data_IF_204048134492
#
_entry.id   IF_204048134492
#
_cell.length_a   1.000
_cell.length_b   1.000
_cell.length_c   1.000
_cell.angle_alpha   90.00
_cell.angle_beta   90.00
_cell.angle_gamma   90.00
#
_symmetry.space_group_name_H-M   'P 1'
#
loop_
_entity.id
_entity.type
_entity.pdbx_description
1 polymer ?
#
# COMPACT_ATOMS: atom_id res chain seq x y z
N UNK A 1 16.31 9.34 1.76
CA UNK A 1 15.12 9.16 0.88
C UNK A 1 14.18 10.01 0.17
N UNK A 2 14.13 9.34 -0.32
CA UNK A 2 12.93 10.43 -1.74
C UNK A 2 11.00 9.84 -1.19
N UNK A 3 10.13 10.78 -0.76
CA UNK A 3 9.28 10.86 -0.63
C UNK A 3 8.00 10.30 -1.34
N UNK A 4 7.15 9.50 -1.07
CA UNK A 4 6.02 9.39 -2.16
C UNK A 4 4.83 8.47 -1.61
N UNK A 5 3.64 8.84 -2.38
CA UNK A 5 2.34 8.95 -1.56
C UNK A 5 1.75 7.87 -2.63
N UNK A 6 0.14 6.94 -1.93
CA UNK A 6 -0.12 6.62 -2.88
C UNK A 6 -1.52 6.99 -3.78
N UNK A 7 -1.51 6.98 -4.77
CA UNK A 7 -3.13 7.64 -5.39
C UNK A 7 -4.20 6.84 -4.75
N UNK A 8 -4.41 5.99 -4.03
CA UNK A 8 -5.19 5.69 -3.17
C UNK A 8 -5.97 6.50 -2.51
N UNK A 9 -5.24 7.72 -1.77
CA UNK A 9 -5.32 8.70 -0.88
C UNK A 9 -6.84 9.59 -1.65
N UNK A 10 -6.36 9.69 -2.97
CA UNK A 10 -8.05 10.09 -3.40
C UNK A 10 -8.77 9.49 -4.23
N UNK A 11 -8.90 8.20 -4.20
CA UNK A 11 -9.40 7.38 -4.94
C UNK A 11 -11.10 7.88 -4.71
N UNK A 12 -11.59 8.31 -3.09
CA UNK A 12 -12.64 8.65 -2.79
C UNK A 12 -13.34 10.13 -3.28
N UNK A 13 -12.22 11.10 -3.69
CA UNK A 13 -12.28 12.65 -4.31
C UNK A 13 -12.43 12.43 -5.67
N UNK A 14 -11.51 11.59 -6.74
CA UNK A 14 -11.09 11.71 -7.97
C UNK A 14 -11.89 10.29 -8.69
N UNK A 15 -12.50 10.47 -9.72
CA UNK A 15 -13.05 9.26 -10.39
C UNK A 15 -12.10 8.70 -11.41
N UNK A 16 -10.62 9.59 -11.46
CA UNK A 16 -9.63 8.69 -12.47
C UNK A 16 -8.89 9.05 -12.04
N UNK A 17 -7.02 8.17 -12.93
CA UNK A 17 -6.22 8.26 -12.08
C UNK A 17 -5.41 9.35 -12.45
N UNK A 18 -5.92 9.68 -13.83
CA UNK A 18 -5.65 11.16 -14.00
C UNK A 18 -5.33 12.52 -13.01
N UNK A 19 -6.56 12.86 -12.30
CA UNK A 19 -7.21 13.51 -11.51
C UNK A 19 -6.81 13.40 -10.24
N UNK A 20 -6.00 12.23 -9.84
CA UNK A 20 -5.74 11.77 -8.43
C UNK A 20 -3.87 12.29 -8.51
N UNK A 21 -3.60 11.98 -9.98
CA UNK A 21 -1.59 11.82 -10.23
C UNK A 21 -1.94 14.13 -10.46
N UNK A 22 -2.91 14.37 -10.37
CA UNK A 22 -2.81 16.04 -10.77
C UNK A 22 -3.12 16.37 -8.74
N UNK A 23 -3.46 15.67 -8.44
CA UNK A 23 -4.54 15.93 -6.93
C UNK A 23 -2.56 16.33 -6.20
N UNK A 24 -2.30 14.87 -6.25
CA UNK A 24 -1.06 14.31 -6.07
C UNK A 24 0.12 15.47 -6.11
N UNK A 25 0.26 15.96 -7.50
CA UNK A 25 1.37 17.08 -7.79
C UNK A 25 1.42 18.09 -7.31
N UNK A 26 -0.38 18.48 -7.26
CA UNK A 26 -0.72 19.45 -6.33
C UNK A 26 -0.30 19.80 -4.99
N UNK A 27 -0.40 18.76 -4.14
CA UNK A 27 0.01 18.17 -2.70
C UNK A 27 1.53 18.65 -2.15
N UNK A 28 2.29 18.09 -3.46
CA UNK A 28 3.63 18.25 -3.46
C UNK A 28 4.44 17.24 -4.33
N UNK A 29 3.83 16.07 -4.22
CA UNK A 29 4.59 14.90 -4.54
C UNK A 29 5.10 14.92 -5.59
N UNK A 30 6.40 13.99 -6.49
CA UNK A 30 6.89 13.55 -7.07
C UNK A 30 7.01 12.15 -7.42
N UNK A 31 6.64 11.78 -6.71
CA UNK A 31 7.19 10.41 -6.66
C UNK A 31 5.78 9.41 -6.12
N UNK A 32 4.99 8.24 -6.88
CA UNK A 32 3.62 7.90 -7.26
C UNK A 32 3.77 6.45 -6.12
N UNK A 33 3.21 6.00 -5.46
CA UNK A 33 2.90 4.82 -4.89
C UNK A 33 1.57 4.30 -5.73
N UNK A 34 1.39 3.14 -7.25
CA UNK A 34 0.26 3.31 -8.01
C UNK A 34 -0.64 2.02 -7.48
N UNK A 35 -2.00 2.67 -6.71
CA UNK A 35 -2.80 1.90 -6.12
C UNK A 35 -3.67 1.04 -7.05
N UNK A 36 -3.57 -0.52 -7.37
CA UNK A 36 -4.89 -1.07 -8.19
C UNK A 36 -4.88 -2.23 -8.03
N UNK A 37 -5.57 -1.75 -6.42
CA UNK A 37 -6.21 -2.29 -4.87
C UNK A 37 -7.30 -2.65 -5.72
N UNK A 38 -7.85 -2.27 -6.43
CA UNK A 38 -9.46 -2.25 -6.31
C UNK A 38 -10.44 -1.94 -7.77
N UNK A 39 -9.10 -2.68 -8.71
CA UNK A 39 -9.80 -2.99 -9.75
C UNK A 39 -11.19 -4.01 -9.53
N UNK A 40 -11.97 -3.88 -10.90
CA UNK A 40 -13.23 -4.56 -11.16
C UNK A 40 -13.34 -5.27 -12.86
N UNK A 41 -13.67 -6.36 -12.98
CA UNK A 41 -13.91 -6.71 -14.25
C UNK A 41 -13.78 -5.49 -15.63
N UNK A 42 -14.98 -4.52 -14.96
CA UNK A 42 -14.88 -3.08 -16.01
C UNK A 42 -13.73 -2.57 -15.87
N UNK A 43 -13.20 -2.30 -15.03
CA UNK A 43 -11.85 -0.87 -15.04
C UNK A 43 -11.27 -1.20 -16.08
N UNK A 44 -10.83 0.29 -16.68
CA UNK A 44 -9.71 0.64 -17.81
C UNK A 44 -8.64 -0.52 -17.86
N UNK A 45 -7.93 -0.78 -17.48
CA UNK A 45 -7.10 -1.66 -17.01
C UNK A 45 -7.38 -2.84 -17.39
N UNK A 46 -8.76 -3.63 -17.46
CA UNK A 46 -8.63 -4.71 -17.55
C UNK A 46 -9.45 -5.00 -18.83
N UNK A 47 -9.88 -3.70 -19.34
CA UNK A 47 -10.06 -4.32 -21.14
C UNK A 47 -9.00 -4.43 -22.03
N UNK A 48 -9.16 -4.74 -23.49
CA UNK A 48 -8.61 -4.54 -24.29
C UNK A 48 -7.53 -3.67 -24.43
N UNK A 49 -7.50 -2.36 -24.21
CA UNK A 49 -7.14 -1.21 -24.65
C UNK A 49 -6.47 -0.66 -23.57
N UNK A 50 -6.34 -1.58 -22.27
CA UNK A 50 -5.54 -1.19 -21.16
C UNK A 50 -4.04 -0.46 -21.19
N UNK A 51 -3.31 -1.06 -22.33
CA UNK A 51 -2.13 0.23 -22.30
C UNK A 51 -2.55 1.04 -23.25
N UNK A 52 -3.22 1.83 -23.59
CA UNK A 52 -3.17 2.94 -23.99
C UNK A 52 -3.76 3.99 -22.53
N UNK A 53 -4.58 3.02 -21.90
CA UNK A 53 -4.84 3.49 -20.33
C UNK A 53 -3.85 3.97 -19.46
N UNK A 54 -3.08 2.90 -19.48
CA UNK A 54 -1.48 3.29 -18.81
C UNK A 54 -0.46 4.28 -19.38
N UNK A 55 -0.62 4.27 -20.56
CA UNK A 55 0.12 4.92 -21.51
C UNK A 55 -0.07 6.93 -21.11
N UNK A 56 -1.67 7.16 -21.40
CA UNK A 56 -2.11 8.13 -20.98
C UNK A 56 -0.87 8.54 -19.46
N UNK A 57 -1.80 7.90 -18.38
CA UNK A 57 -1.51 8.36 -17.02
C UNK A 57 0.53 8.53 -16.94
N UNK A 58 0.95 7.39 -17.80
CA UNK A 58 2.32 7.72 -17.49
C UNK A 58 3.01 9.17 -18.30
N UNK A 59 1.81 9.48 -19.59
CA UNK A 59 2.55 10.93 -19.85
C UNK A 59 2.20 11.57 -19.39
N UNK A 60 1.01 11.36 -18.80
CA UNK A 60 0.49 12.93 -17.47
C UNK A 60 1.23 12.78 -16.55
N UNK A 61 2.33 11.97 -15.93
CA UNK A 61 3.05 11.96 -15.36
C UNK A 61 4.45 12.69 -15.04
N UNK A 62 4.58 12.21 -16.54
CA UNK A 62 6.14 12.54 -17.16
C UNK A 62 5.85 13.95 -17.36
N UNK A 63 4.94 14.40 -17.94
CA UNK A 63 4.47 15.89 -18.13
C UNK A 63 4.33 16.91 -17.12
N UNK A 64 4.46 15.93 -15.51
CA UNK A 64 4.34 16.72 -14.51
C UNK A 64 5.46 16.84 -13.38
N UNK A 65 6.70 16.25 -14.38
CA UNK A 65 7.75 15.83 -13.53
C UNK A 65 7.94 14.84 -12.35
N UNK A 66 6.52 13.79 -12.42
CA UNK A 66 6.39 13.00 -11.67
C UNK A 66 7.03 11.67 -12.07
N UNK A 67 7.33 10.39 -11.53
CA UNK A 67 7.50 9.09 -11.53
C UNK A 67 6.35 8.40 -10.69
N UNK A 68 6.28 7.16 -11.28
CA UNK A 68 5.95 5.93 -10.26
C UNK A 68 7.29 5.32 -10.22
N UNK A 69 7.02 4.60 -9.01
CA UNK A 69 8.30 4.28 -7.99
C UNK A 69 7.40 2.76 -7.53
N UNK A 70 6.61 2.45 -6.80
CA UNK A 70 6.17 1.59 -6.23
C UNK A 70 4.64 1.35 -6.32
N UNK A 71 4.12 0.17 -6.23
CA UNK A 71 2.69 0.02 -6.73
C UNK A 71 1.52 -1.26 -5.90
N UNK A 72 0.71 -0.76 -5.39
CA UNK A 72 0.03 -1.95 -4.66
C UNK A 72 -0.87 -2.55 -5.88
N UNK A 73 -1.05 -3.85 -6.13
CA UNK A 73 -1.64 -4.64 -6.95
C UNK A 73 -3.06 -4.95 -6.11
N UNK A 74 -3.71 -6.01 -7.04
CA UNK A 74 -5.33 -5.77 -6.59
C UNK A 74 -5.54 -6.66 -5.44
N UNK A 75 -5.93 -6.31 -4.40
CA UNK A 75 -6.36 -6.53 -2.97
C UNK A 75 -7.68 -7.97 -3.43
N UNK A 76 -7.59 -8.75 -2.36
CA UNK A 76 -8.35 -9.85 -2.33
C UNK A 76 -7.36 -10.62 -1.35
N UNK A 77 -8.43 -12.48 -1.38
CA UNK A 77 -8.02 -13.33 -0.62
C UNK A 77 -7.67 -14.46 -1.14
N UNK A 78 -6.31 -14.79 -2.00
CA UNK A 78 -6.04 -15.74 -3.07
C UNK A 78 -5.73 -17.35 -2.23
N UNK A 79 -6.49 -17.20 -1.01
CA UNK A 79 -7.24 -18.87 -0.13
C UNK A 79 -8.51 -18.58 0.03
N UNK A 80 -9.34 -17.73 -0.71
CA UNK A 80 -10.82 -17.68 -0.68
C UNK A 80 -11.29 -19.08 -0.85
N UNK A 81 -13.08 -19.49 -0.49
CA UNK A 81 -13.32 -20.68 -1.17
C UNK A 81 -14.05 -20.49 -2.40
N UNK A 82 -13.97 -19.44 -2.71
CA UNK A 82 -14.40 -18.88 -4.14
C UNK A 82 -13.93 -18.31 -5.32
N UNK A 83 -13.77 -20.09 -6.00
CA UNK A 83 -12.89 -19.90 -7.20
C UNK A 83 -13.30 -18.75 -8.03
N UNK A 84 -14.25 -18.13 -8.32
CA UNK A 84 -14.24 -16.86 -9.51
C UNK A 84 -13.90 -15.55 -8.96
N UNK A 85 -13.78 -15.64 -7.75
CA UNK A 85 -12.79 -14.45 -6.78
C UNK A 85 -10.96 -15.09 -7.08
N UNK A 86 -10.68 -16.12 -6.94
CA UNK A 86 -9.25 -16.41 -6.87
C UNK A 86 -8.85 -16.09 -8.31
N UNK A 87 -9.97 -16.37 -9.73
CA UNK A 87 -9.52 -16.42 -10.55
C UNK A 87 -9.54 -15.34 -10.76
N UNK A 88 -10.89 -13.96 -11.16
CA UNK A 88 -9.92 -12.85 -11.29
C UNK A 88 -9.11 -12.27 -10.31
N UNK A 89 -8.72 -12.30 -9.27
CA UNK A 89 -7.54 -12.08 -7.82
C UNK A 89 -6.32 -12.54 -9.09
N UNK A 90 -6.31 -13.62 -9.42
CA UNK A 90 -4.80 -13.79 -9.84
C UNK A 90 -4.40 -13.19 -11.53
N UNK A 91 -5.83 -12.92 -12.32
CA UNK A 91 -5.71 -12.03 -13.41
C UNK A 91 -5.50 -10.81 -13.19
N UNK A 92 -6.42 -10.13 -12.63
CA UNK A 92 -5.76 -8.76 -11.98
C UNK A 92 -4.18 -8.49 -11.20
N UNK A 93 -3.80 -9.23 -10.67
CA UNK A 93 -2.39 -9.29 -10.03
C UNK A 93 -1.58 -9.26 -10.85
N UNK A 94 -1.58 -10.46 -12.34
CA UNK A 94 -0.94 -10.68 -13.35
C UNK A 94 -0.68 -9.37 -14.65
N UNK A 95 -2.30 -8.68 -14.23
CA UNK A 95 -1.88 -7.77 -15.22
C UNK A 95 -1.79 -5.96 -14.54
N UNK A 96 -1.33 -6.08 -12.92
CA UNK A 96 -1.02 -5.25 -12.61
C UNK A 96 0.72 -5.28 -12.69
N UNK A 97 1.37 -6.46 -12.46
CA UNK A 97 2.54 -6.68 -12.62
C UNK A 97 2.93 -6.25 -14.33
N UNK A 98 2.03 -6.27 -15.41
CA UNK A 98 2.52 -5.96 -16.77
C UNK A 98 2.49 -4.24 -16.55
N UNK A 99 1.38 -3.61 -16.03
CA UNK A 99 1.21 -2.45 -15.92
C UNK A 99 2.56 -1.98 -15.42
N UNK A 100 2.68 -2.68 -14.11
CA UNK A 100 4.48 -1.92 -13.50
C UNK A 100 5.49 -1.98 -14.54
N UNK A 101 5.33 -2.99 -15.21
CA UNK A 101 6.63 -3.13 -16.45
C UNK A 101 6.33 -2.13 -17.08
N UNK A 102 5.35 -1.21 -17.66
CA UNK A 102 5.34 -0.31 -18.45
C UNK A 102 5.27 0.95 -17.67
N UNK A 103 4.98 1.62 -16.63
CA UNK A 103 5.13 2.32 -15.64
C UNK A 103 6.47 2.71 -15.41
N UNK A 104 7.77 1.46 -15.37
CA UNK A 104 8.80 1.49 -14.87
C UNK A 104 8.78 1.11 -13.71
N UNK A 105 7.86 0.88 -12.75
CA UNK A 105 7.85 0.61 -11.64
C UNK A 105 8.17 -1.28 -11.70
N UNK A 106 9.20 -1.03 -10.10
CA UNK A 106 10.26 -2.29 -9.80
C UNK A 106 9.52 -2.80 -9.00
N UNK A 107 8.72 -2.39 -7.81
CA UNK A 107 8.16 -3.52 -6.79
C UNK A 107 6.79 -2.92 -6.92
N UNK A 108 5.92 -3.94 -6.52
CA UNK A 108 4.21 -4.08 -6.38
C UNK A 108 4.14 -4.38 -5.16
N UNK A 109 3.03 -4.43 -4.32
CA UNK A 109 2.74 -5.54 -3.10
C UNK A 109 1.50 -6.08 -3.56
N UNK A 110 1.83 -7.53 -2.88
CA UNK A 110 0.54 -8.57 -3.48
C UNK A 110 0.10 -9.00 -2.04
N UNK A 111 -0.61 -8.69 -1.52
CA UNK A 111 -0.74 -9.80 -0.16
C UNK A 111 -1.22 -10.73 -0.31
N UNK A 112 -1.41 -11.43 0.95
CA UNK A 112 -0.95 -13.03 1.41
C UNK A 112 -2.62 -13.10 1.72
N UNK A 113 -2.81 -14.20 1.22
CA UNK A 113 -4.12 -14.76 1.89
C UNK A 113 -4.59 -15.43 3.06
N UNK A 114 -5.35 -15.12 3.43
CA UNK A 114 -6.34 -15.73 5.01
C UNK A 114 -6.96 -17.17 4.64
N UNK A 115 -6.98 -17.84 5.57
CA UNK A 115 -7.43 -19.52 5.65
C UNK A 115 -7.90 -19.63 7.27
N UNK A 116 -8.82 -19.95 7.68
CA UNK A 116 -9.48 -19.88 9.13
C UNK A 116 -8.76 -21.97 8.94
N UNK A 117 -8.08 -22.14 10.16
CA UNK A 117 -8.20 -23.83 10.85
C UNK A 117 -6.80 -24.19 10.32
N UNK A 118 -6.15 -23.48 9.68
CA UNK A 118 -4.95 -23.95 8.68
C UNK A 118 -3.64 -23.98 9.77
N UNK A 119 -2.73 -24.67 9.57
CA UNK A 119 -1.24 -24.47 10.14
C UNK A 119 -0.19 -23.21 9.80
N UNK A 120 0.53 -22.80 10.60
CA UNK A 120 1.46 -22.13 9.67
C UNK A 120 2.20 -22.31 8.51
N UNK A 121 2.41 -23.78 8.35
CA UNK A 121 2.95 -24.80 7.41
C UNK A 121 2.14 -24.92 5.98
N UNK A 122 0.73 -24.93 6.33
CA UNK A 122 -0.27 -24.90 5.23
C UNK A 122 -0.58 -23.83 5.04
N UNK A 123 -0.38 -22.68 5.50
CA UNK A 123 -0.76 -21.40 5.10
C UNK A 123 0.64 -21.17 4.36
N UNK A 124 1.73 -21.06 4.61
CA UNK A 124 2.91 -20.84 4.02
C UNK A 124 2.95 -22.11 2.53
N UNK A 125 2.35 -22.80 2.31
CA UNK A 125 2.50 -23.38 1.16
C UNK A 125 1.15 -23.56 0.66
N UNK A 126 0.11 -23.05 1.18
CA UNK A 126 -1.10 -22.43 0.07
C UNK A 126 -0.63 -20.96 -0.74
N UNK A 127 -0.30 -20.05 0.22
CA UNK A 127 0.15 -18.77 -0.08
C UNK A 127 1.21 -18.96 -1.42
N UNK A 128 2.50 -19.98 -1.34
CA UNK A 128 3.62 -20.43 -1.92
C UNK A 128 3.16 -20.45 -3.36
N UNK A 129 1.58 -21.26 -3.12
CA UNK A 129 1.64 -21.93 -4.33
C UNK A 129 1.07 -21.15 -5.32
N UNK A 130 0.13 -19.67 -4.84
CA UNK A 130 -0.37 -18.75 -5.51
C UNK A 130 0.58 -17.78 -6.10
N UNK A 131 1.92 -17.50 -5.31
CA UNK A 131 3.22 -16.35 -5.78
C UNK A 131 3.33 -17.67 -6.93
N UNK A 132 4.04 -18.62 -7.14
CA UNK A 132 4.65 -19.23 -8.18
C UNK A 132 3.57 -19.14 -9.28
N UNK A 133 2.15 -18.80 -9.01
CA UNK A 133 1.58 -18.51 -10.57
C UNK A 133 2.35 -17.30 -10.95
N UNK A 134 2.66 -16.32 -10.27
CA UNK A 134 2.98 -15.09 -10.46
C UNK A 134 4.46 -15.33 -11.68
N UNK A 135 5.30 -15.90 -10.87
CA UNK A 135 7.02 -16.07 -11.66
C UNK A 135 7.14 -15.78 -12.63
N UNK A 136 6.50 -16.26 -13.80
CA UNK A 136 6.73 -16.39 -15.45
C UNK A 136 6.41 -14.81 -15.70
N UNK A 137 5.77 -13.81 -14.93
CA UNK A 137 5.19 -13.04 -15.30
C UNK A 137 5.77 -12.06 -14.86
N UNK A 138 6.42 -12.13 -13.23
CA UNK A 138 7.36 -11.07 -12.56
C UNK A 138 8.79 -11.70 -13.58
N UNK A 139 9.25 -12.29 -13.93
CA UNK A 139 10.81 -12.44 -14.51
C UNK A 139 10.38 -12.07 -15.75
N UNK A 140 9.85 -12.20 -16.83
CA UNK A 140 9.45 -11.49 -17.97
C UNK A 140 9.52 -10.49 -17.44
N UNK A 141 8.70 -9.61 -16.54
CA UNK A 141 8.63 -8.05 -16.61
C UNK A 141 9.58 -7.33 -16.03
N UNK A 142 9.99 -8.24 -15.29
CA UNK A 142 11.39 -7.81 -14.42
C UNK A 142 11.08 -6.76 -13.31
N UNK A 143 9.98 -7.34 -12.30
CA UNK A 143 8.92 -6.99 -11.48
C UNK A 143 9.02 -8.08 -10.49
N UNK A 144 9.61 -6.61 -9.16
CA UNK A 144 9.52 -7.98 -7.86
C UNK A 144 7.90 -7.87 -6.86
N UNK A 145 7.61 -8.80 -6.86
CA UNK A 145 6.62 -8.67 -5.27
C UNK A 145 6.81 -8.67 -3.85
N UNK A 146 6.46 -8.09 -3.51
CA UNK A 146 6.55 -8.02 -2.08
C UNK A 146 5.20 -8.46 -0.79
N UNK A 147 5.36 -9.28 -0.32
CA UNK A 147 4.68 -9.56 0.89
C UNK A 147 4.71 -8.52 1.46
N UNK A 148 3.35 -8.22 2.15
CA UNK A 148 3.15 -7.23 3.40
C UNK A 148 3.04 -7.13 4.33
N UNK A 149 3.41 -7.26 5.78
CA UNK A 149 2.83 -7.40 6.99
C UNK A 149 1.28 -7.47 7.14
N UNK A 150 0.21 -7.89 7.84
CA UNK A 150 -0.68 -7.17 8.05
C UNK A 150 -0.92 -7.19 10.08
N UNK A 151 -1.54 -7.03 10.02
CA UNK A 151 -2.39 -7.39 12.05
C UNK A 151 -3.43 -7.87 12.31
N UNK A 152 -3.55 -8.64 13.34
CA UNK A 152 -4.03 -9.40 14.15
C UNK A 152 -5.68 -8.33 14.32
N UNK A 153 -5.83 -7.24 14.43
CA UNK A 153 -6.98 -6.75 14.47
C UNK A 153 -7.67 -6.82 12.92
N UNK A 154 -6.92 -7.03 12.16
CA UNK A 154 -7.28 -7.28 10.75
C UNK A 154 -7.78 -8.45 10.52
N UNK A 155 -6.75 -9.57 10.49
CA UNK A 155 -6.95 -10.66 10.20
C UNK A 155 -7.49 -11.92 11.02
N UNK A 156 -6.97 -11.31 12.63
CA UNK A 156 -6.90 -12.35 13.44
C UNK A 156 -6.08 -13.39 13.70
N UNK A 157 -6.19 -14.49 13.86
CA UNK A 157 -4.73 -15.99 13.90
C UNK A 157 -4.93 -16.43 12.54
N UNK A 158 -5.05 -15.58 11.37
CA UNK A 158 -5.38 -16.53 10.56
C UNK A 158 -4.18 -16.13 9.11
N UNK A 159 -3.54 -15.01 10.07
CA UNK A 159 -2.17 -14.54 8.76
C UNK A 159 -1.32 -14.81 9.85
N UNK A 160 0.36 -15.03 9.18
CA UNK A 160 1.09 -15.65 9.86
C UNK A 160 2.40 -14.96 9.57
N UNK A 161 2.30 -14.00 9.08
CA UNK A 161 3.21 -12.66 8.89
C UNK A 161 3.09 -11.52 9.36
N UNK A 162 2.55 -10.97 10.30
CA UNK A 162 2.81 -9.63 10.98
C UNK A 162 3.52 -9.68 11.62
N UNK A 163 5.18 -9.89 12.02
CA UNK A 163 6.73 -9.31 12.27
C UNK A 163 7.10 -9.71 11.28
N UNK A 164 8.61 -8.91 11.47
CA UNK A 164 9.43 -9.16 10.34
C UNK A 164 9.80 -10.13 9.96
N UNK A 165 10.32 -11.14 11.32
CA UNK A 165 11.08 -12.71 10.99
C UNK A 165 10.06 -13.26 10.51
N UNK A 166 8.80 -13.16 10.96
CA UNK A 166 7.81 -14.19 9.96
C UNK A 166 7.68 -13.82 8.37
N UNK A 167 7.95 -12.49 8.22
CA UNK A 167 8.00 -12.35 6.96
C UNK A 167 9.35 -11.97 6.19
N UNK A 168 10.62 -12.39 7.10
CA UNK A 168 11.90 -12.93 6.46
C UNK A 168 11.64 -14.76 5.96
N UNK A 169 10.97 -15.61 7.39
CA UNK A 169 10.80 -16.85 7.04
C UNK A 169 9.73 -17.37 5.84
N UNK A 170 8.65 -16.25 5.91
CA UNK A 170 7.98 -16.59 4.51
C UNK A 170 9.01 -16.58 3.41
N UNK A 171 9.00 -14.92 2.99
CA UNK A 171 10.40 -14.92 2.01
C UNK A 171 10.87 -16.18 1.53
N UNK A 172 12.15 -16.47 2.54
CA UNK A 172 13.15 -17.53 2.55
C UNK A 172 12.43 -18.74 2.20
N UNK A 173 11.20 -19.21 2.64
CA UNK A 173 9.92 -20.30 2.20
C UNK A 173 9.84 -20.36 1.30
N UNK A 174 9.35 -19.30 0.45
CA UNK A 174 9.06 -19.30 -0.97
C UNK A 174 10.19 -19.37 -1.97
N UNK A 175 10.93 -19.28 -1.48
CA UNK A 175 12.79 -18.67 -2.15
C UNK A 175 13.03 -18.45 -3.84
N UNK A 176 12.29 -17.55 -3.93
CA UNK A 176 12.35 -16.85 -5.14
C UNK A 176 13.36 -15.30 -4.72
N UNK A 177 14.25 -15.02 -6.21
CA UNK A 177 15.11 -13.74 -5.99
C UNK A 177 14.63 -12.84 -6.52
N UNK A 178 13.07 -12.59 -6.47
CA UNK A 178 12.41 -11.70 -7.15
C UNK A 178 10.67 -11.15 -5.81
N UNK A 179 10.83 -12.21 -4.66
CA UNK A 179 10.19 -12.38 -3.70
C UNK A 179 10.48 -11.35 -2.60
N UNK A 180 10.00 -10.48 -2.30
CA UNK A 180 10.73 -9.75 -1.02
C UNK A 180 9.20 -9.25 -0.10
N UNK A 181 9.72 -8.02 1.25
CA UNK A 181 9.22 -7.61 1.42
C UNK A 181 8.53 -6.29 1.77
N UNK A 182 7.10 -6.14 2.03
CA UNK A 182 6.94 -4.23 2.35
C UNK A 182 6.88 -4.33 3.58
N UNK A 183 7.32 -3.41 4.47
CA UNK A 183 7.05 -3.07 5.83
C UNK A 183 6.09 -1.86 5.79
N UNK A 184 4.43 -2.73 6.14
CA UNK A 184 3.20 -1.35 6.49
C UNK A 184 3.34 -1.05 8.40
N UNK A 185 3.86 0.18 8.86
CA UNK A 185 4.33 0.61 10.29
C UNK A 185 2.71 0.56 10.79
N UNK A 186 1.70 1.16 10.41
CA UNK A 186 0.82 1.26 11.09
C UNK A 186 0.18 -0.06 11.58
N UNK A 187 -0.18 -0.92 10.56
CA UNK A 187 -0.36 -2.60 10.35
C UNK A 187 0.42 -3.17 11.79
N UNK A 188 2.06 -3.07 12.08
CA UNK A 188 3.17 -3.43 12.98
C UNK A 188 2.75 -2.69 14.14
N UNK A 189 2.07 -1.65 14.02
CA UNK A 189 1.82 -0.36 15.16
C UNK A 189 0.79 -1.26 16.40
N UNK A 190 -0.25 -2.03 15.61
CA UNK A 190 -1.29 -2.60 16.25
C UNK A 190 -0.21 -3.79 16.75
N UNK A 191 0.27 -4.41 16.59
CA UNK A 191 0.86 -5.42 16.68
C UNK A 191 2.36 -5.43 17.86
N UNK A 192 3.05 -3.97 17.99
CA UNK A 192 3.89 -3.62 18.85
C UNK A 192 5.06 -2.83 18.56
N UNK A 193 6.29 -2.98 19.47
CA UNK A 193 7.44 -2.29 18.74
C UNK A 193 8.00 -2.69 17.49
N UNK A 194 8.71 -1.97 16.92
CA UNK A 194 8.87 -1.99 15.10
C UNK A 194 10.49 -2.40 15.37
N UNK A 195 11.45 -2.23 16.09
CA UNK A 195 13.08 -1.45 15.60
C UNK A 195 13.18 -3.47 15.21
N UNK A 196 13.29 -4.10 16.29
CA UNK A 196 13.65 -5.71 16.12
C UNK A 196 13.22 -5.61 14.60
N UNK A 197 11.84 -5.84 14.59
CA UNK A 197 11.47 -6.25 13.49
C UNK A 197 11.56 -6.13 11.87
N UNK A 198 11.88 -4.81 11.92
CA UNK A 198 12.54 -3.84 10.71
C UNK A 198 13.70 -4.37 10.80
N UNK A 199 14.49 -4.16 11.78
CA UNK A 199 16.27 -5.06 11.65
C UNK A 199 15.97 -6.38 11.05
N UNK A 200 15.05 -7.42 11.91
CA UNK A 200 15.09 -8.51 11.60
C UNK A 200 15.16 -8.81 9.48
N UNK A 201 13.85 -8.03 8.56
CA UNK A 201 13.69 -8.09 7.59
C UNK A 201 15.40 -7.70 6.55
N UNK A 202 15.95 -6.84 7.47
CA UNK A 202 17.35 -6.41 6.33
C UNK A 202 17.39 -6.51 5.10
N UNK A 203 17.80 -6.92 4.31
CA UNK A 203 18.03 -7.34 2.98
C UNK A 203 17.00 -7.53 1.97
N UNK A 204 15.76 -7.92 3.11
CA UNK A 204 14.28 -8.61 2.49
C UNK A 204 13.57 -6.98 2.22
N UNK A 205 13.77 -6.10 2.89
CA UNK A 205 12.94 -4.67 3.35
C UNK A 205 12.75 -3.75 1.73
N UNK A 206 12.42 -4.37 1.01
CA UNK A 206 12.59 -3.49 0.24
C UNK A 206 11.56 -2.37 -0.54
N UNK A 207 10.69 -2.07 0.33
CA UNK A 207 9.36 -1.00 0.29
C UNK A 207 8.62 -0.79 1.99
N UNK A 208 8.35 0.09 1.98
CA UNK A 208 7.46 0.76 3.37
C UNK A 208 6.25 1.23 3.02
N UNK A 209 5.37 0.86 3.74
CA UNK A 209 4.06 1.72 3.62
C UNK A 209 4.24 2.68 5.25
N UNK A 210 4.24 3.76 5.19
CA UNK A 210 4.11 4.35 5.99
C UNK A 210 2.80 5.48 6.32
N UNK A 211 1.93 4.68 7.39
CA UNK A 211 1.36 5.59 8.40
C UNK A 211 0.84 5.26 9.49
N UNK A 212 0.46 6.22 10.06
CA UNK A 212 0.01 6.20 11.66
C UNK A 212 -1.23 5.57 12.07
N UNK A 213 -1.24 5.00 13.40
CA UNK A 213 -2.97 4.77 14.03
C UNK A 213 -3.18 4.99 15.65
N UNK A 214 -4.13 4.58 15.81
CA UNK A 214 -3.86 4.60 17.32
C UNK A 214 -4.02 3.69 18.39
N UNK A 215 -3.07 2.32 17.84
CA UNK A 215 -2.43 1.06 17.99
C UNK A 215 -3.87 -0.11 18.53
N UNK A 216 -4.78 0.65 18.47
CA UNK A 216 -5.63 -0.34 18.30
C UNK A 216 -6.90 -0.28 17.49
N UNK A 217 -6.70 0.07 16.32
CA UNK A 217 -7.41 -0.31 14.66
C UNK A 217 -6.37 0.21 13.72
N UNK A 218 -6.05 -0.31 12.54
CA UNK A 218 -5.46 -0.13 11.24
C UNK A 218 -6.25 1.37 10.77
N UNK A 219 -6.03 2.31 11.13
CA UNK A 219 -6.54 3.61 11.04
C UNK A 219 -6.09 4.22 9.46
N UNK A 220 -4.69 3.87 9.25
CA UNK A 220 -3.84 4.33 8.53
C UNK A 220 -4.61 6.02 7.86
N UNK A 221 -4.06 6.81 9.16
CA UNK A 221 -4.02 8.40 9.44
C UNK A 221 -2.46 8.86 8.83
N UNK A 222 -2.01 10.03 8.66
CA UNK A 222 -1.07 11.11 8.40
C UNK A 222 -0.21 10.54 9.90
N UNK A 223 0.97 10.93 9.62
CA UNK A 223 1.89 10.78 10.28
C UNK A 223 1.67 11.96 11.51
N UNK A 224 1.93 11.89 13.01
CA UNK A 224 1.33 12.16 14.20
C UNK A 224 0.05 12.78 14.39
N UNK A 225 -0.81 11.81 13.91
CA UNK A 225 -2.77 12.15 14.32
C UNK A 225 -2.95 10.51 15.14
N UNK A 226 -1.95 9.51 15.29
CA UNK A 226 -2.06 8.55 15.42
C UNK A 226 -0.93 8.19 17.11
N UNK A 227 -0.50 7.07 17.07
CA UNK A 227 0.55 7.11 18.53
C UNK A 227 1.62 6.22 17.93
N UNK A 228 2.09 6.23 16.93
CA UNK A 228 3.29 5.37 16.10
C UNK A 228 4.60 5.95 17.13
N UNK A 229 5.42 5.34 17.22
CA UNK A 229 6.57 5.84 17.80
C UNK A 229 7.56 6.10 16.52
N UNK A 230 7.75 7.07 15.64
CA UNK A 230 8.28 7.50 14.75
C UNK A 230 9.84 7.45 14.79
N UNK A 231 10.56 8.17 15.93
CA UNK A 231 11.65 8.20 16.18
C UNK A 231 12.33 6.50 16.11
N UNK A 232 11.28 5.42 16.68
CA UNK A 232 11.72 4.11 16.63
C UNK A 232 11.67 3.38 15.17
N UNK A 233 11.05 4.20 14.50
CA UNK A 233 10.79 3.41 13.06
C UNK A 233 12.03 4.01 11.90
N UNK A 234 12.60 5.47 12.10
CA UNK A 234 12.98 5.88 11.48
C UNK A 234 14.62 5.62 11.90
N UNK A 235 15.14 5.47 12.83
CA UNK A 235 16.26 4.74 13.38
C UNK A 235 16.24 3.06 13.48
N UNK A 236 15.02 2.62 13.29
CA UNK A 236 15.12 1.02 12.07
C UNK A 236 15.68 1.41 10.90
N UNK A 237 14.80 2.35 10.14
CA UNK A 237 15.52 2.21 8.56
C UNK A 237 16.36 2.42 8.04
N UNK A 238 17.31 3.41 9.09
CA UNK A 238 18.51 4.13 9.08
C UNK A 238 19.49 2.67 9.23
N UNK A 239 19.12 2.15 10.35
CA UNK A 239 20.02 0.83 10.66
C UNK A 239 19.84 -0.28 9.90
N UNK A 240 18.79 -0.72 9.48
CA UNK A 240 18.91 -1.49 8.52
C UNK A 240 19.78 -0.86 7.07
N UNK A 241 19.78 0.13 6.74
CA UNK A 241 20.08 0.51 5.64
C UNK A 241 19.26 0.42 4.41
N UNK A 242 17.92 1.15 4.63
CA UNK A 242 16.91 1.10 3.98
C UNK A 242 16.83 2.24 2.81
N UNK A 243 17.31 1.81 1.60
CA UNK A 243 17.55 2.87 0.24
C UNK A 243 15.94 3.03 -0.33
N UNK A 244 15.35 2.49 -0.31
CA UNK A 244 13.95 2.43 -0.93
C UNK A 244 12.87 4.00 -0.42
N UNK A 245 11.76 4.12 -0.99
CA UNK A 245 11.15 5.24 -1.15
C UNK A 245 10.56 5.29 0.43
N UNK A 246 10.54 6.52 0.99
CA UNK A 246 9.42 7.06 1.95
C UNK A 246 8.22 7.16 1.77
N UNK A 247 7.17 5.70 1.26
CA UNK A 247 5.87 5.74 1.26
C UNK A 247 5.10 6.30 1.56
N UNK A 248 4.19 7.05 1.76
CA UNK A 248 3.30 7.03 2.84
C UNK A 248 1.67 6.59 2.49
N UNK A 249 0.67 5.62 3.22
CA UNK A 249 -0.10 5.38 2.68
C UNK A 249 -0.93 5.55 3.59
N UNK A 250 -2.04 6.86 3.51
CA UNK A 250 -2.78 7.66 4.68
C UNK A 250 -4.08 7.91 4.14
N UNK A 251 -4.82 6.87 3.31
CA UNK A 251 -6.13 7.00 2.70
C UNK A 251 -7.26 7.66 3.57
N UNK A 252 -7.22 7.19 4.85
CA UNK A 252 -8.50 7.18 5.90
C UNK A 252 -8.36 8.35 7.01
N UNK A 253 -7.04 9.61 6.43
CA UNK A 253 -6.65 10.58 7.84
C UNK A 253 -7.91 11.47 7.84
N UNK A 254 -9.17 11.51 6.86
CA UNK A 254 -10.62 12.10 6.71
C UNK A 254 -11.44 11.48 6.83
N UNK A 255 -11.88 11.36 8.06
CA UNK A 255 -12.81 10.32 9.02
C UNK A 255 -14.68 10.75 7.36
N UNK A 256 -14.94 9.73 6.75
CA UNK A 256 -16.61 9.60 6.02
C UNK A 256 -17.15 9.27 7.00
N UNK A 257 -18.66 8.85 6.20
CA UNK A 257 -19.21 8.10 6.77
C UNK A 257 -19.73 6.63 6.74
N UNK A 258 -18.68 6.38 5.75
CA UNK A 258 -18.16 4.74 4.76
C UNK A 258 -17.11 4.28 5.28
N UNK A 259 -15.97 5.04 6.54
CA UNK A 259 -15.19 4.78 6.96
C UNK A 259 -15.40 3.44 7.27
N UNK A 260 -14.50 2.78 6.75
CA UNK A 260 -13.68 0.85 7.44
C UNK A 260 -13.50 0.47 8.98
N UNK A 261 -12.74 1.37 9.39
CA UNK A 261 -12.46 1.48 10.72
C UNK A 261 -13.44 1.84 11.89
N UNK A 262 -13.75 3.49 11.41
CA UNK A 262 -14.74 4.07 12.62
C UNK A 262 -15.32 4.71 12.00
N UNK A 263 -16.42 4.42 10.90
CA UNK A 263 -17.39 5.53 10.66
C UNK A 263 -17.54 6.97 11.33
N UNK A 264 -17.98 8.32 10.92
CA UNK A 264 -18.57 8.99 11.03
C UNK A 264 -19.37 8.60 11.84
N UNK A 265 -20.28 9.37 12.99
CA UNK A 265 -21.91 9.41 13.28
C UNK A 265 -22.70 9.68 12.14
N UNK A 266 -23.64 9.19 12.32
CA UNK A 266 -24.78 9.15 11.37
C UNK A 266 -26.18 10.38 12.12
N UNK A 267 -26.36 11.11 11.34
CA UNK A 267 -27.64 11.90 11.73
C UNK A 267 -28.99 11.91 10.57
N UNK A 268 -29.99 11.45 10.66
CA UNK A 268 -30.90 11.76 9.47
C UNK A 268 -31.37 13.02 8.89
N UNK A 269 -31.01 13.72 10.21
CA UNK A 269 -31.75 15.67 9.51
C UNK A 269 -33.20 15.54 9.31
N UNK A 270 -33.38 14.60 9.14
CA UNK A 270 -35.49 14.86 9.00
C UNK A 270 -35.56 15.39 8.06
N UNK A 271 -36.48 16.35 7.80
CA UNK A 271 -36.83 16.98 6.65
C UNK A 271 -35.74 17.74 6.23
N UNK A 272 -34.63 18.28 7.37
CA UNK A 272 -33.29 19.05 6.67
C UNK A 272 -32.02 18.55 5.61
N UNK A 273 -32.25 19.05 4.58
CA UNK A 273 -31.08 18.84 3.62
C UNK A 273 -29.39 19.02 4.76
N UNK A 274 -28.72 18.04 4.58
CA UNK A 274 -27.64 17.78 5.17
C UNK A 274 -26.39 18.26 4.10
N UNK A 275 -25.70 19.09 4.82
CA UNK A 275 -24.76 19.69 4.20
C UNK A 275 -23.23 19.82 4.03
N UNK A 276 -23.22 18.81 5.28
CA UNK A 276 -21.69 18.55 5.54
C UNK A 276 -21.08 16.77 5.87
N UNK A 277 -22.43 16.52 5.03
CA UNK A 277 -22.20 14.66 4.94
C UNK A 277 -20.66 14.72 4.67
N UNK A 278 -20.01 15.02 3.86
CA UNK A 278 -18.65 14.41 3.58
C UNK A 278 -17.84 14.95 3.57
N UNK A 279 -15.89 14.94 3.75
CA UNK A 279 -15.29 15.96 2.94
C UNK A 279 -15.26 16.16 2.28
N UNK A 280 -14.71 17.17 2.05
CA UNK A 280 -14.55 18.07 0.26
C UNK A 280 -13.12 17.71 -0.28
N UNK A 281 -12.83 17.51 -1.77
CA UNK A 281 -11.35 17.22 -2.14
C UNK A 281 -10.38 18.40 -1.48
N UNK A 282 -10.44 19.59 -1.34
CA UNK A 282 -9.69 20.61 -0.80
C UNK A 282 -9.17 20.11 0.30
N UNK A 283 -10.04 19.44 1.14
CA UNK A 283 -9.37 18.95 2.59
C UNK A 283 -8.70 18.08 2.06
N UNK A 284 -8.49 17.26 1.70
CA UNK A 284 -7.83 16.12 1.43
C UNK A 284 -6.64 16.39 0.79
N UNK A 285 -6.31 17.13 -0.46
CA UNK A 285 -5.76 18.18 -0.61
C UNK A 285 -4.74 18.81 0.14
N UNK A 286 -5.03 19.67 1.34
CA UNK A 286 -4.26 20.12 3.12
C UNK A 286 -3.81 18.84 3.50
N UNK A 287 -4.08 18.04 3.64
CA UNK A 287 -3.94 16.40 4.21
C UNK A 287 -2.83 16.12 3.62
N UNK A 288 -2.70 16.27 2.66
CA UNK A 288 -2.08 15.50 1.58
C UNK A 288 -0.69 16.45 1.31
N UNK A 289 -0.55 17.52 1.09
CA UNK A 289 0.37 18.67 1.64
C UNK A 289 0.92 18.50 2.83
N UNK A 290 -0.11 19.11 3.65
CA UNK A 290 0.61 18.26 5.23
C UNK A 290 1.67 17.54 5.24
N UNK A 291 0.97 16.07 5.11
CA UNK A 291 1.22 14.78 4.90
C UNK A 291 3.22 14.79 4.37
N UNK A 292 3.42 15.71 2.78
CA UNK A 292 4.16 16.09 2.36
C UNK A 292 5.55 16.49 2.98
N UNK A 293 5.00 17.48 3.92
CA UNK A 293 5.81 18.56 4.94
C UNK A 293 5.99 18.11 6.13
N UNK A 294 5.56 17.25 6.64
CA UNK A 294 5.58 16.42 7.66
C UNK A 294 7.01 15.24 7.26
N UNK A 295 6.45 14.78 6.24
CA UNK A 295 7.10 13.28 5.91
C UNK A 295 8.72 14.11 5.45
N UNK A 296 8.62 15.43 4.73
CA UNK A 296 9.97 16.23 4.76
C UNK A 296 10.55 16.62 6.11
N UNK A 297 9.69 16.97 7.12
CA UNK A 297 10.60 17.53 8.14
C UNK A 297 11.14 16.37 8.55
N UNK A 298 10.40 15.04 8.83
CA UNK A 298 11.02 13.51 9.13
C UNK A 298 12.45 13.52 8.57
N UNK A 299 12.32 13.13 7.32
CA UNK A 299 13.20 13.43 6.95
C UNK A 299 14.68 14.08 6.57
N UNK A 300 14.32 14.81 6.79
CA UNK A 300 15.31 16.45 7.31
C UNK A 300 16.27 16.37 8.65
N UNK A 301 15.35 15.93 9.70
CA UNK A 301 15.59 15.85 10.99
C UNK A 301 16.51 14.49 11.49
N UNK A 302 16.69 13.56 10.44
CA UNK A 302 17.18 12.77 10.35
C UNK A 302 18.47 12.73 9.10
N UNK A 303 18.33 13.85 8.55
CA UNK A 303 19.88 13.73 7.85
C UNK A 303 19.72 13.04 6.39
N UNK A 304 18.51 12.48 6.22
CA UNK A 304 18.16 11.55 5.34
C UNK A 304 17.37 11.49 3.90
N UNK A 305 16.82 12.94 4.01
CA UNK A 305 16.28 13.39 2.41
C UNK A 305 16.90 13.85 1.69
N UNK A 306 16.34 13.12 0.33
CA UNK A 306 16.80 13.41 -0.90
C UNK A 306 15.42 14.21 -1.75
N UNK A 307 16.08 14.91 -2.23
CA UNK A 307 15.09 15.66 -3.45
C UNK A 307 14.65 14.99 -4.84
#
# INVERSE_FOLDING_TARGET
MKIATTTADFAFYCKTDEERIRELHRAGFRYIDFSMYSFKPDSPYMQENWRDEVQKIKELAESLGMSFVQAHSQGGNPLSENEAEVDFLLKATLRSIEICQLLGIKNTVVHNGVAKGISKEEWFLKNKAFYQKLFPTMERCGVNVLCENSTRVNMGECYFINTGRDMREFVEYVAHPMIHACWDTGHANCEGSQYDEIMALGDELYAIHYNDNHGAKDDHVAPFLGRLNHDEVMCALIDVGFGGYFTLECDTSLVTYNLWTEPRRHFDGGARELKLCEPQLFMQRHIESMMYETAKWMLDSYGIFDE
#
